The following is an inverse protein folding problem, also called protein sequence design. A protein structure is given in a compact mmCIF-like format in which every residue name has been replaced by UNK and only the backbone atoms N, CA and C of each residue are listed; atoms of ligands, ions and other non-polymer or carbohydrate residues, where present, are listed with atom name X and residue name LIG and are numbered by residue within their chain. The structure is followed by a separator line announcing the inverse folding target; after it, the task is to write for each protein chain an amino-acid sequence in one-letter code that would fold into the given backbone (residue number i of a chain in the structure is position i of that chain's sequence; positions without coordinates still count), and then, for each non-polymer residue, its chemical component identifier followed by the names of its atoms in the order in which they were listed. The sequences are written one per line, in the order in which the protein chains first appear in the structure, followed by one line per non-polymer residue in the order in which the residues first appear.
data_IF_294429071877
#
_entry.id   IF_294429071877
#
_cell.length_a   1.000
_cell.length_b   1.000
_cell.length_c   1.000
_cell.angle_alpha   90.00
_cell.angle_beta   90.00
_cell.angle_gamma   90.00
#
_symmetry.space_group_name_H-M   'P 1'
#
loop_
_entity.id
_entity.type
_entity.pdbx_description
1 polymer ?
#
# COMPACT_ATOMS: atom_id res chain seq x y z
N UNK A 1 39.19 15.11 -23.16
CA UNK A 1 38.34 15.13 -21.89
C UNK A 1 36.97 15.31 -22.24
N UNK A 2 36.27 16.35 -22.95
CA UNK A 2 35.31 16.19 -23.16
C UNK A 2 34.31 15.44 -23.65
N UNK A 3 35.11 14.89 -24.72
CA UNK A 3 34.27 13.66 -25.59
C UNK A 3 33.96 12.35 -24.89
N UNK A 4 35.00 12.03 -23.99
CA UNK A 4 34.67 11.08 -23.61
C UNK A 4 33.78 10.88 -22.24
N UNK A 5 33.29 11.78 -21.65
CA UNK A 5 32.51 12.40 -21.31
C UNK A 5 31.18 12.42 -21.51
N UNK A 6 31.52 13.09 -22.60
CA UNK A 6 29.88 12.55 -23.36
C UNK A 6 29.82 11.68 -23.97
N UNK A 7 30.58 10.97 -24.43
CA UNK A 7 29.57 9.38 -24.95
C UNK A 7 29.61 8.59 -23.29
N UNK A 8 30.13 8.56 -22.58
CA UNK A 8 29.68 8.01 -20.85
C UNK A 8 28.44 8.72 -20.28
N UNK A 9 28.19 9.74 -20.46
CA UNK A 9 26.95 10.50 -20.17
C UNK A 9 25.33 9.55 -21.33
N UNK A 10 25.97 9.34 -22.43
CA UNK A 10 24.83 8.84 -23.11
C UNK A 10 24.47 7.55 -22.77
N UNK A 11 25.68 6.22 -22.28
CA UNK A 11 25.59 4.94 -22.12
C UNK A 11 24.82 5.35 -20.87
N UNK A 12 25.16 6.15 -19.76
CA UNK A 12 24.12 6.26 -18.34
C UNK A 12 22.76 6.25 -18.59
N UNK A 13 22.62 7.56 -19.43
CA UNK A 13 21.20 7.93 -20.02
C UNK A 13 20.50 6.77 -20.13
N UNK A 14 21.46 5.87 -21.53
CA UNK A 14 20.51 4.37 -22.11
C UNK A 14 20.25 3.51 -21.15
N UNK A 15 20.93 3.58 -20.16
CA UNK A 15 20.87 2.71 -19.16
C UNK A 15 19.80 3.17 -18.37
N UNK A 16 19.76 4.10 -17.95
CA UNK A 16 18.78 4.66 -16.84
C UNK A 16 17.84 4.77 -17.93
N UNK A 17 17.57 4.71 -19.62
CA UNK A 17 16.23 4.50 -19.65
C UNK A 17 15.65 3.14 -19.95
N UNK A 18 16.92 2.46 -20.28
CA UNK A 18 16.53 0.63 -20.01
C UNK A 18 15.66 0.02 -18.72
N UNK A 19 16.54 0.33 -17.46
CA UNK A 19 16.64 0.38 -16.07
C UNK A 19 14.61 0.73 -15.93
N UNK A 20 14.60 1.91 -16.56
CA UNK A 20 13.13 2.45 -16.16
C UNK A 20 12.05 1.58 -17.23
N UNK A 21 11.93 1.31 -18.23
CA UNK A 21 11.33 0.28 -18.83
C UNK A 21 11.18 -1.06 -18.21
N UNK A 22 12.35 -1.72 -17.76
CA UNK A 22 12.23 -2.42 -17.32
C UNK A 22 11.44 -2.46 -15.79
N UNK A 23 11.43 -1.40 -14.98
CA UNK A 23 10.60 -1.36 -13.63
C UNK A 23 9.30 -0.93 -13.86
N UNK A 24 8.83 -0.39 -15.18
CA UNK A 24 7.53 -0.42 -15.79
C UNK A 24 6.65 -1.80 -16.11
N UNK A 25 7.51 -2.35 -16.37
CA UNK A 25 6.98 -4.15 -16.53
C UNK A 25 7.15 -4.76 -15.86
N UNK A 26 8.29 -4.69 -14.63
CA UNK A 26 7.65 -5.63 -13.31
C UNK A 26 6.70 -4.76 -12.65
N UNK A 27 6.63 -3.74 -12.52
CA UNK A 27 5.25 -3.04 -11.74
C UNK A 27 3.57 -3.20 -12.73
N UNK A 28 3.95 -3.83 -13.84
CA UNK A 28 2.65 -4.15 -14.53
C UNK A 28 2.21 -5.56 -14.39
N UNK A 29 3.46 -6.22 -14.04
CA UNK A 29 3.58 -7.97 -13.58
C UNK A 29 2.90 -7.87 -12.44
N UNK A 30 3.54 -6.97 -11.15
CA UNK A 30 2.74 -7.07 -10.12
C UNK A 30 1.48 -6.88 -10.28
N UNK A 31 0.70 -6.08 -10.94
CA UNK A 31 -0.31 -5.47 -10.94
C UNK A 31 -1.13 -6.68 -11.26
N UNK A 32 -1.13 -7.19 -12.04
CA UNK A 32 -1.38 -8.90 -12.88
C UNK A 32 -2.11 -9.72 -11.83
N UNK A 33 -0.73 -9.80 -10.80
CA UNK A 33 -0.54 -10.84 -9.61
C UNK A 33 -1.62 -10.63 -8.65
N UNK A 34 -1.65 -9.00 -8.54
CA UNK A 34 -2.75 -8.89 -7.50
C UNK A 34 -4.10 -8.50 -7.78
N UNK A 35 -4.50 -8.42 -9.28
CA UNK A 35 -5.54 -9.14 -9.92
C UNK A 35 -6.28 -10.23 -9.59
N UNK A 36 -5.26 -11.26 -9.91
CA UNK A 36 -5.58 -12.68 -9.84
C UNK A 36 -5.82 -13.28 -8.65
N UNK A 37 -4.81 -12.74 -7.31
CA UNK A 37 -4.97 -12.81 -6.16
C UNK A 37 -6.05 -12.40 -5.64
N UNK A 38 -6.89 -11.14 -5.67
CA UNK A 38 -7.92 -10.47 -5.44
C UNK A 38 -9.30 -11.33 -6.04
N UNK A 39 -9.33 -11.89 -7.52
CA UNK A 39 -10.29 -12.22 -8.17
C UNK A 39 -10.49 -14.21 -7.09
N UNK A 40 -9.32 -14.49 -7.06
CA UNK A 40 -9.17 -15.89 -6.18
C UNK A 40 -9.37 -15.83 -4.66
N UNK A 41 -9.35 -14.55 -4.20
CA UNK A 41 -9.70 -14.24 -2.69
C UNK A 41 -11.75 -14.16 -2.81
N UNK A 42 -12.23 -13.44 -3.89
CA UNK A 42 -13.18 -13.02 -3.87
C UNK A 42 -13.94 -14.12 -3.64
N UNK A 43 -13.89 -15.56 -4.73
CA UNK A 43 -14.22 -16.55 -4.81
C UNK A 43 -14.02 -17.47 -3.44
N UNK A 44 -13.24 -17.07 -2.49
CA UNK A 44 -13.48 -17.21 -1.23
C UNK A 44 -14.59 -17.34 -0.24
N UNK A 45 -15.04 -18.33 0.25
CA UNK A 45 -16.17 -17.95 1.25
C UNK A 45 -16.05 -17.16 2.70
N UNK A 46 -16.41 -16.25 3.13
CA UNK A 46 -15.96 -15.36 4.03
C UNK A 46 -16.97 -14.64 4.13
N UNK A 47 -16.73 -13.37 4.73
CA UNK A 47 -17.11 -11.94 5.99
C UNK A 47 -16.56 -10.91 4.98
N UNK A 48 -17.44 -10.03 3.91
CA UNK A 48 -16.86 -9.08 3.50
C UNK A 48 -17.09 -7.52 4.14
N UNK A 49 -16.20 -6.85 3.71
CA UNK A 49 -16.95 -5.35 4.21
C UNK A 49 -15.16 -4.20 4.16
N UNK A 50 -16.05 -3.25 4.40
CA UNK A 50 -15.07 -1.84 3.82
C UNK A 50 -13.49 -1.85 5.02
N UNK A 51 -12.81 -1.30 5.00
CA UNK A 51 -11.80 -1.17 6.23
C UNK A 51 -11.81 0.23 6.62
N UNK A 52 -12.16 0.44 8.06
CA UNK A 52 -12.28 1.84 8.39
C UNK A 52 -11.12 2.61 9.10
N UNK A 53 -10.19 1.85 8.69
CA UNK A 53 -8.15 2.22 9.42
C UNK A 53 -8.26 1.47 10.60
N UNK A 54 -9.19 0.64 10.83
CA UNK A 54 -8.92 -0.06 12.67
C UNK A 54 -9.91 -1.46 12.20
N UNK A 55 -11.20 -1.57 11.44
CA UNK A 55 -12.27 -2.71 11.23
C UNK A 55 -11.91 -3.14 9.66
N UNK A 56 -12.83 -3.95 9.51
CA UNK A 56 -13.18 -4.30 8.83
C UNK A 56 -14.88 -4.44 9.33
N UNK A 57 -15.84 -3.26 8.34
CA UNK A 57 -16.90 -2.82 8.04
C UNK A 57 -18.16 -3.60 7.47
N UNK A 58 -18.84 -4.49 8.24
CA UNK A 58 -19.76 -4.89 6.81
C UNK A 58 -20.97 -4.31 6.51
N UNK A 59 -21.69 -4.72 5.72
CA UNK A 59 -23.06 -4.19 4.80
C UNK A 59 -23.97 -3.63 6.39
N UNK A 60 -23.79 -4.83 7.04
CA UNK A 60 -24.88 -4.79 8.42
C UNK A 60 -24.52 -4.06 9.13
N UNK A 61 -23.32 -3.19 9.23
CA UNK A 61 -22.72 -3.03 10.35
C UNK A 61 -21.37 -3.22 11.46
N UNK A 62 -21.61 -4.57 11.30
CA UNK A 62 -20.83 -5.35 12.10
C UNK A 62 -19.54 -5.06 12.13
N UNK A 63 -18.75 -5.13 12.87
CA UNK A 63 -17.42 -4.97 13.26
C UNK A 63 -16.53 -5.55 13.38
N UNK A 64 -15.23 -6.18 12.55
CA UNK A 64 -14.24 -7.14 12.70
C UNK A 64 -13.09 -6.44 12.89
N UNK A 65 -11.90 -6.29 13.61
CA UNK A 65 -11.20 -6.13 14.34
C UNK A 65 -9.73 -6.69 13.53
N UNK A 66 -9.45 -5.80 12.49
CA UNK A 66 -8.13 -6.03 11.45
C UNK A 66 -6.59 -5.83 11.77
N UNK A 67 -6.42 -6.93 12.02
CA UNK A 67 -4.83 -6.88 12.87
C UNK A 67 -3.83 -5.39 12.55
N UNK A 68 -3.46 -4.49 13.24
CA UNK A 68 -2.72 -3.82 12.78
C UNK A 68 -1.28 -3.71 11.91
N UNK A 69 -0.41 -4.84 12.18
CA UNK A 69 0.29 -5.38 11.39
C UNK A 69 -0.04 -5.81 10.35
N UNK A 70 -1.32 -6.76 9.90
CA UNK A 70 -1.51 -6.47 8.89
C UNK A 70 -1.72 -5.21 8.02
N UNK A 71 -2.32 -4.62 8.51
CA UNK A 71 -3.02 -3.31 8.22
C UNK A 71 -1.89 -2.74 7.48
N UNK A 72 -0.60 -2.28 8.09
CA UNK A 72 0.56 -2.08 8.09
C UNK A 72 1.24 -2.55 6.46
N UNK A 73 1.47 -3.80 6.72
CA UNK A 73 2.38 -4.76 6.03
C UNK A 73 1.32 -4.48 4.17
N UNK A 74 0.17 -4.70 4.23
CA UNK A 74 -0.80 -4.51 3.32
C UNK A 74 -0.62 -3.42 2.61
N UNK A 75 -0.73 -2.22 3.41
CA UNK A 75 -0.87 -0.61 3.32
C UNK A 75 -1.45 -0.74 3.06
N UNK A 76 -3.04 -0.76 3.66
CA UNK A 76 -4.40 -0.47 3.38
C UNK A 76 -4.36 0.88 3.80
N UNK A 77 -5.75 1.15 3.22
CA UNK A 77 -6.30 2.71 2.68
C UNK A 77 -7.45 2.63 3.19
N UNK A 78 -7.94 3.59 3.99
CA UNK A 78 -9.31 3.68 4.50
C UNK A 78 -10.07 3.47 3.46
N UNK A 79 -11.44 2.58 3.46
CA UNK A 79 -12.13 2.48 2.10
C UNK A 79 -11.77 0.53 1.61
N UNK A 80 -11.03 0.69 1.28
CA UNK A 80 -10.41 -0.99 0.97
C UNK A 80 -11.54 -2.14 1.18
N UNK A 81 -11.59 -2.72 0.21
CA UNK A 81 -12.55 -4.00 0.59
C UNK A 81 -11.42 -5.07 0.76
N UNK A 82 -12.44 -5.58 2.07
CA UNK A 82 -11.69 -6.86 2.53
C UNK A 82 -12.39 -8.05 2.75
N UNK A 83 -11.62 -8.75 2.27
CA UNK A 83 -12.47 -10.50 2.47
C UNK A 83 -12.07 -11.19 4.19
N UNK A 84 -12.88 -11.24 5.43
CA UNK A 84 -12.13 -11.93 6.34
C UNK A 84 -12.64 -13.60 6.35
N UNK A 85 -11.73 -14.19 6.16
CA UNK A 85 -11.98 -15.60 5.71
C UNK A 85 -11.76 -16.36 7.11
N UNK A 86 -11.90 -18.02 7.08
CA UNK A 86 -11.48 -18.97 8.27
C UNK A 86 -10.54 -20.14 7.40
N UNK A 87 -9.10 -19.46 7.89
CA UNK A 87 -8.01 -20.74 7.20
C UNK A 87 -7.03 -21.46 8.42
N UNK A 88 -7.66 -22.54 8.52
CA UNK A 88 -7.16 -23.32 9.45
C UNK A 88 -7.45 -23.12 11.09
N UNK A 89 -8.76 -22.81 11.30
CA UNK A 89 -8.81 -22.73 12.50
C UNK A 89 -8.78 -21.15 13.06
N UNK A 90 -7.90 -20.55 11.80
CA UNK A 90 -7.99 -19.05 12.29
C UNK A 90 -8.23 -18.01 11.31
N UNK A 91 -9.26 -16.90 11.82
CA UNK A 91 -9.36 -15.44 11.27
C UNK A 91 -8.12 -14.95 10.78
N UNK A 92 -8.41 -14.63 9.17
CA UNK A 92 -7.30 -13.99 7.95
C UNK A 92 -8.01 -13.00 7.34
N UNK A 93 -7.69 -11.84 6.98
CA UNK A 93 -8.12 -10.86 6.37
C UNK A 93 -7.40 -10.89 4.68
N UNK A 94 -8.20 -11.00 3.90
CA UNK A 94 -7.55 -10.97 2.06
C UNK A 94 -8.29 -9.27 1.84
N UNK A 95 -7.41 -8.60 1.17
CA UNK A 95 -7.51 -7.83 0.42
C UNK A 95 -8.06 -7.87 -1.29
N UNK A 96 -9.37 -7.71 -1.20
CA UNK A 96 -10.10 -8.04 -2.26
C UNK A 96 -10.30 -7.19 -3.21
N UNK A 97 -10.17 -5.93 -2.67
CA UNK A 97 -10.21 -4.03 -3.71
C UNK A 97 -9.72 -3.46 -3.05
N UNK A 98 -8.79 -2.75 -3.53
CA UNK A 98 -8.06 -1.40 -3.71
C UNK A 98 -8.63 0.03 -3.58
N UNK A 99 -9.31 0.90 -2.89
CA UNK A 99 -9.58 2.19 -2.81
C UNK A 99 -9.21 2.72 -3.49
N UNK A 100 -10.18 3.69 -4.25
CA UNK A 100 -9.15 4.75 -5.09
C UNK A 100 -8.69 5.42 -4.72
N UNK A 101 -7.31 5.64 -4.85
CA UNK A 101 -5.99 6.39 -3.90
C UNK A 101 -4.58 7.03 -5.26
N UNK A 102 -4.35 8.37 -4.52
CA UNK A 102 -3.38 8.45 -5.25
C UNK A 102 -2.11 8.25 -4.31
N UNK A 103 -0.83 8.36 -5.28
CA UNK A 103 0.62 8.37 -4.66
C UNK A 103 0.93 9.94 -4.40
N UNK A 104 0.77 10.30 -3.25
CA UNK A 104 1.40 11.64 -2.81
C UNK A 104 3.09 11.57 -2.01
N UNK A 105 3.81 12.78 -2.12
CA UNK A 105 5.05 12.97 -1.11
C UNK A 105 4.82 13.70 -0.20
N UNK A 106 4.82 13.70 1.02
CA UNK A 106 4.46 14.75 2.29
C UNK A 106 5.68 14.36 3.13
N UNK A 107 5.74 15.49 4.13
CA UNK A 107 6.23 15.77 5.17
C UNK A 107 6.26 14.73 6.30
N UNK A 108 6.78 14.03 7.17
CA UNK A 108 6.59 13.47 8.11
C UNK A 108 6.37 14.18 9.47
N UNK A 109 5.20 14.16 10.56
CA UNK A 109 5.35 14.42 11.25
C UNK A 109 4.66 13.84 12.56
N UNK A 110 4.68 14.31 13.90
CA UNK A 110 3.58 13.69 15.06
C UNK A 110 3.45 14.93 16.06
N UNK A 111 2.17 15.12 15.92
CA UNK A 111 1.13 15.78 17.00
C UNK A 111 0.43 15.08 17.92
N UNK A 112 0.75 15.15 19.30
CA UNK A 112 -0.10 15.40 20.30
C UNK A 112 -0.38 13.04 20.37
N UNK A 113 1.19 12.76 19.97
CA UNK A 113 1.15 11.29 19.81
C UNK A 113 0.89 10.26 18.78
N UNK A 114 0.28 11.26 17.36
CA UNK A 114 0.19 10.76 16.45
C UNK A 114 0.71 10.89 14.95
N UNK A 115 1.03 10.24 14.28
CA UNK A 115 1.57 10.46 13.25
C UNK A 115 0.90 10.65 12.22
N UNK A 116 0.93 11.83 11.55
CA UNK A 116 0.44 12.58 10.17
C UNK A 116 1.80 12.38 9.07
N UNK A 117 1.19 12.64 7.73
CA UNK A 117 2.29 12.98 6.78
C UNK A 117 0.73 14.41 6.26
N UNK A 118 2.33 15.36 6.33
CA UNK A 118 1.72 16.92 5.65
C UNK A 118 2.37 17.17 4.30
N UNK A 119 1.36 17.20 2.98
CA UNK A 119 1.28 17.51 1.80
C UNK A 119 0.72 18.88 1.87
N UNK A 120 0.68 19.21 0.58
CA UNK A 120 0.34 20.45 -0.05
C UNK A 120 -1.13 20.44 -0.06
N UNK A 121 -1.64 19.09 0.11
CA UNK A 121 -3.21 19.11 -0.23
C UNK A 121 -4.08 19.00 1.20
N UNK A 122 -3.31 18.43 2.20
CA UNK A 122 -3.37 18.19 3.85
C UNK A 122 -2.76 17.51 4.59
N UNK A 123 -2.99 17.38 5.59
CA UNK A 123 -2.60 16.27 6.83
C UNK A 123 -3.04 14.77 6.69
N UNK A 124 -2.71 14.06 6.76
CA UNK A 124 -3.38 12.98 6.39
C UNK A 124 -2.55 11.76 7.88
N UNK A 125 -3.35 11.25 8.68
CA UNK A 125 -3.30 10.52 9.78
C UNK A 125 -2.61 9.46 9.16
N UNK A 126 -1.60 8.65 9.81
CA UNK A 126 -1.17 7.49 9.65
C UNK A 126 -1.05 6.47 11.31
N UNK A 127 -1.45 5.36 10.97
CA UNK A 127 -1.01 4.27 12.64
C UNK A 127 0.05 4.20 12.67
N UNK A 128 0.18 3.92 13.88
CA UNK A 128 2.07 3.85 14.71
C UNK A 128 2.86 2.42 13.44
N UNK A 129 1.62 1.69 13.50
CA UNK A 129 2.20 0.18 13.32
C UNK A 129 2.38 0.36 11.41
N UNK A 130 2.35 1.48 10.48
CA UNK A 130 2.32 2.21 9.00
C UNK A 130 3.30 2.83 9.80
N UNK A 131 4.11 4.17 10.77
CA UNK A 131 5.13 4.47 10.54
C UNK A 131 6.20 4.05 11.18
N UNK A 132 6.15 2.79 12.02
CA UNK A 132 7.44 1.85 12.66
C UNK A 132 7.66 0.84 11.14
N UNK A 133 6.87 0.28 10.20
CA UNK A 133 6.84 -0.45 9.13
C UNK A 133 7.70 0.13 7.97
N UNK A 134 7.43 1.56 8.13
CA UNK A 134 8.17 2.21 6.94
C UNK A 134 9.68 2.75 7.78
N UNK A 135 9.65 2.54 9.24
CA UNK A 135 11.02 3.28 9.67
C UNK A 135 11.16 4.38 9.58
N UNK A 136 10.14 5.25 9.86
CA UNK A 136 9.69 6.50 9.79
C UNK A 136 10.19 7.52 11.45
N UNK A 137 11.02 7.98 10.86
CA UNK A 137 11.66 8.69 11.76
C UNK A 137 11.63 10.16 11.76
N UNK A 138 11.84 10.82 12.68
CA UNK A 138 11.21 12.41 12.87
C UNK A 138 13.19 13.06 12.79
N UNK A 139 13.55 13.77 11.52
CA UNK A 139 14.96 14.40 11.67
C UNK A 139 14.84 15.43 12.40
#
# INVERSE_FOLDING_TARGET
MTDISQQIIAQLLDHLDNADRELRDARRIIRQIEEIKSETYKQLPGIEGVFDGTYLVTQDGQKYEVPANYAAKSRLVYGDLLKMVEEEGKTMFKQIEKAPRKRIEGILNKKEGSWYILTDSGSYKISDNAAEFSRAEIN
#
